data_IF_277031717250
#
_entry.id   IF_277031717250
#
_cell.length_a   1.000
_cell.length_b   1.000
_cell.length_c   1.000
_cell.angle_alpha   90.00
_cell.angle_beta   90.00
_cell.angle_gamma   90.00
#
_symmetry.space_group_name_H-M   'P 1'
#
loop_
_entity.id
_entity.type
_entity.pdbx_description
1 polymer ?
#
# COMPACT_ATOMS: atom_id res chain seq x y z
N UNK A 1 -40.85 75.85 -0.47
CA UNK A 1 -41.90 75.54 0.92
C UNK A 1 -42.22 74.29 1.81
N UNK A 2 -41.86 74.53 2.31
CA UNK A 2 -41.76 73.14 3.78
C UNK A 2 -43.31 72.75 3.88
N UNK A 3 -43.46 71.52 4.14
CA UNK A 3 -44.41 71.40 5.41
C UNK A 3 -43.90 69.88 6.00
N UNK A 4 -43.30 69.74 7.30
CA UNK A 4 -43.32 68.65 7.84
C UNK A 4 -44.89 67.76 8.64
N UNK A 5 -44.64 66.75 8.48
CA UNK A 5 -45.88 66.37 9.12
C UNK A 5 -45.57 64.52 9.52
N UNK A 6 -44.53 64.28 10.33
CA UNK A 6 -45.01 63.63 11.64
C UNK A 6 -45.26 61.99 11.27
N UNK A 7 -44.52 61.20 11.93
CA UNK A 7 -44.60 59.55 12.31
C UNK A 7 -45.74 59.07 13.59
N UNK A 8 -46.18 58.16 13.76
CA UNK A 8 -45.89 57.75 15.14
C UNK A 8 -45.63 56.24 14.56
N UNK A 9 -44.86 55.43 15.79
CA UNK A 9 -43.93 54.56 15.77
C UNK A 9 -45.07 53.08 15.82
N UNK A 10 -44.60 51.88 15.34
CA UNK A 10 -44.88 50.27 15.48
C UNK A 10 -43.65 49.24 14.63
N UNK A 11 -42.49 49.18 15.22
CA UNK A 11 -42.33 47.79 15.98
C UNK A 11 -43.44 46.63 15.48
N UNK A 12 -42.65 45.75 14.52
CA UNK A 12 -42.46 45.03 14.44
C UNK A 12 -41.42 43.88 13.74
N UNK A 13 -40.28 43.84 13.78
CA UNK A 13 -39.39 42.68 12.91
C UNK A 13 -40.33 41.50 12.21
N UNK A 14 -39.94 41.04 11.41
CA UNK A 14 -40.16 39.65 10.73
C UNK A 14 -38.46 39.21 10.23
N UNK A 15 -37.81 38.68 11.32
CA UNK A 15 -36.35 38.06 10.80
C UNK A 15 -36.80 37.00 9.28
N UNK A 16 -35.72 37.19 8.52
CA UNK A 16 -35.47 36.40 7.64
C UNK A 16 -34.73 34.75 8.94
N UNK A 17 -35.28 33.90 8.29
CA UNK A 17 -34.84 32.72 9.18
C UNK A 17 -34.52 31.94 8.37
N UNK A 18 -33.59 31.65 6.95
CA UNK A 18 -33.24 30.77 6.69
C UNK A 18 -32.01 29.99 7.20
N UNK A 19 -32.49 29.01 7.87
CA UNK A 19 -32.13 28.35 8.90
C UNK A 19 -31.57 27.30 8.20
N UNK A 20 -29.80 27.35 7.48
CA UNK A 20 -29.46 26.66 6.53
C UNK A 20 -29.41 25.21 7.68
N UNK A 21 -29.86 24.01 7.25
CA UNK A 21 -29.34 22.43 7.79
C UNK A 21 -27.61 22.27 7.08
N UNK A 22 -26.90 23.58 8.20
CA UNK A 22 -25.57 22.71 8.20
C UNK A 22 -25.32 21.43 9.00
N UNK A 23 -26.10 20.81 8.50
CA UNK A 23 -25.68 19.14 8.99
C UNK A 23 -24.45 18.96 8.98
N UNK A 24 -23.65 18.95 10.34
CA UNK A 24 -22.55 18.07 10.30
C UNK A 24 -22.56 16.81 9.96
N UNK A 25 -21.77 17.03 8.52
CA UNK A 25 -21.68 15.77 7.84
C UNK A 25 -20.35 15.01 8.75
N UNK A 26 -20.97 14.37 9.37
CA UNK A 26 -19.95 13.35 10.24
C UNK A 26 -18.68 12.94 9.18
N UNK A 27 -17.46 13.14 8.86
CA UNK A 27 -16.95 12.75 8.33
C UNK A 27 -16.07 11.36 8.20
N UNK A 28 -17.05 10.69 6.82
CA UNK A 28 -16.88 9.27 6.50
C UNK A 28 -15.45 8.67 6.92
N UNK A 29 -15.07 8.33 8.23
CA UNK A 29 -13.64 7.84 8.31
C UNK A 29 -13.65 7.24 7.24
N UNK A 30 -12.64 7.36 5.87
CA UNK A 30 -12.58 6.91 4.72
C UNK A 30 -11.94 5.55 5.24
N UNK A 31 -12.50 4.33 4.34
CA UNK A 31 -11.86 3.17 4.34
C UNK A 31 -10.74 2.46 4.59
N UNK A 32 -9.92 2.04 4.92
CA UNK A 32 -8.35 1.34 4.00
C UNK A 32 -9.17 -0.06 4.57
N UNK A 33 -8.29 -0.40 2.73
CA UNK A 33 -8.43 -2.53 2.75
C UNK A 33 -7.09 -2.35 1.23
N UNK A 34 -5.86 -3.21 2.32
CA UNK A 34 -5.59 -3.24 1.45
C UNK A 34 -4.67 -5.13 1.50
N UNK A 35 -4.68 -5.42 0.18
CA UNK A 35 -4.48 -6.73 0.38
C UNK A 35 -3.52 -7.07 -0.56
N UNK A 36 -2.56 -7.99 -0.26
CA UNK A 36 -1.09 -8.65 -0.94
C UNK A 36 -1.41 -10.28 -1.46
N UNK A 37 -1.30 -10.31 -3.15
CA UNK A 37 -1.33 -11.42 -3.64
C UNK A 37 0.02 -11.72 -3.55
N UNK A 38 0.56 -12.55 -3.76
CA UNK A 38 1.77 -13.51 -4.26
C UNK A 38 1.24 -14.68 -5.32
N UNK A 39 1.90 -14.44 -6.84
CA UNK A 39 1.80 -15.87 -7.84
C UNK A 39 3.57 -16.48 -7.99
N UNK A 40 3.96 -17.27 -8.01
CA UNK A 40 5.22 -17.76 -8.46
C UNK A 40 5.26 -18.13 -9.75
N UNK A 41 5.87 -17.70 -10.78
CA UNK A 41 6.38 -18.30 -11.64
C UNK A 41 7.79 -19.10 -11.96
N UNK A 42 7.89 -19.69 -12.55
CA UNK A 42 8.43 -20.78 -12.72
C UNK A 42 9.25 -21.67 -13.90
N UNK A 43 10.74 -20.90 -14.38
CA UNK A 43 11.27 -21.23 -15.71
C UNK A 43 12.16 -21.87 -15.31
N UNK A 44 12.79 -22.55 -16.68
CA UNK A 44 13.87 -23.77 -16.93
C UNK A 44 15.40 -22.92 -15.89
N UNK A 45 15.47 -21.85 -15.56
CA UNK A 45 16.14 -20.81 -14.92
C UNK A 45 15.76 -20.28 -14.13
N UNK A 46 14.98 -19.88 -13.43
CA UNK A 46 13.94 -18.82 -13.49
C UNK A 46 13.48 -18.74 -12.42
N UNK A 47 12.67 -17.84 -11.47
CA UNK A 47 12.38 -17.93 -10.18
C UNK A 47 11.20 -16.30 -10.50
N UNK A 48 9.92 -16.49 -10.55
CA UNK A 48 9.63 -14.46 -10.41
C UNK A 48 8.42 -14.84 -9.91
N UNK A 49 8.33 -13.75 -8.94
CA UNK A 49 7.27 -13.55 -8.31
C UNK A 49 6.52 -12.30 -8.75
N UNK A 50 5.34 -12.53 -9.22
CA UNK A 50 4.51 -11.45 -8.97
C UNK A 50 3.83 -11.40 -7.81
N UNK A 51 3.99 -9.88 -7.51
CA UNK A 51 3.42 -9.16 -6.35
C UNK A 51 2.04 -8.35 -6.52
N UNK A 52 0.85 -8.93 -6.18
CA UNK A 52 -0.79 -7.99 -6.76
C UNK A 52 -0.60 -7.47 -5.81
N UNK A 53 -1.06 -5.83 -5.70
CA UNK A 53 -1.68 -5.14 -4.53
C UNK A 53 -2.90 -4.43 -4.91
N UNK A 54 -3.38 -4.99 -4.15
CA UNK A 54 -5.44 -4.42 -4.23
C UNK A 54 -5.67 -3.23 -2.97
N UNK A 55 -5.73 -1.96 -3.71
CA UNK A 55 -6.59 -0.98 -2.78
C UNK A 55 -7.74 -1.19 -3.06
N UNK A 56 -8.77 -1.77 -1.93
CA UNK A 56 -10.37 -1.82 -2.01
C UNK A 56 -10.99 -0.99 -0.98
N UNK A 57 -10.18 -0.22 -0.45
CA UNK A 57 -10.68 0.97 0.08
C UNK A 57 -10.77 2.49 -0.38
N UNK A 58 -10.86 3.41 0.51
CA UNK A 58 -11.68 4.60 -0.02
C UNK A 58 -10.88 5.87 -0.12
N UNK A 59 -9.56 5.43 -0.05
CA UNK A 59 -7.96 6.22 -0.13
C UNK A 59 -7.14 5.49 -0.83
N UNK A 60 -6.13 6.25 -1.26
CA UNK A 60 -4.92 6.07 -1.62
C UNK A 60 -3.89 5.16 -0.29
N UNK A 61 -2.92 4.48 -1.20
CA UNK A 61 -2.30 3.97 0.18
C UNK A 61 -0.86 3.91 -0.99
N UNK A 62 0.38 3.77 0.01
CA UNK A 62 1.27 4.11 -0.44
C UNK A 62 2.44 2.44 -0.13
N UNK A 63 3.03 2.00 -1.03
CA UNK A 63 3.44 0.70 -1.24
C UNK A 63 5.09 1.20 -1.68
N UNK A 64 6.29 0.19 -1.19
CA UNK A 64 7.65 0.27 -0.88
C UNK A 64 7.59 0.06 -2.68
N UNK A 65 7.79 1.45 -3.42
CA UNK A 65 8.49 1.54 -4.46
C UNK A 65 9.36 0.32 -5.34
N UNK A 66 10.47 -0.52 -4.03
CA UNK A 66 11.17 -1.31 -4.59
C UNK A 66 10.05 -2.70 -4.56
N UNK A 67 9.19 -3.00 -4.21
CA UNK A 67 7.99 -4.06 -4.71
C UNK A 67 7.34 -3.92 -5.66
N UNK A 68 6.85 -2.54 -5.68
CA UNK A 68 5.65 -2.00 -6.64
C UNK A 68 6.50 -1.75 -8.12
N UNK A 69 7.56 -1.47 -8.09
CA UNK A 69 8.10 -1.24 -9.78
C UNK A 69 9.58 -1.52 -10.10
N UNK A 70 10.31 -2.71 -8.79
CA UNK A 70 11.43 -2.77 -9.02
C UNK A 70 11.76 -4.20 -9.50
N UNK A 71 12.54 -4.43 -10.40
CA UNK A 71 12.99 -5.69 -11.33
C UNK A 71 13.54 -6.34 -10.53
N UNK A 72 14.61 -6.02 -9.23
CA UNK A 72 15.04 -6.86 -8.45
C UNK A 72 15.03 -6.46 -7.36
N UNK A 73 15.90 -7.41 -6.24
CA UNK A 73 15.91 -6.85 -4.73
C UNK A 73 17.08 -6.59 -4.46
N UNK A 74 16.96 -5.30 -3.72
CA UNK A 74 18.46 -5.21 -2.70
C UNK A 74 18.26 -5.11 -1.33
N UNK A 75 16.93 -6.07 -0.95
CA UNK A 75 17.18 -6.28 0.59
C UNK A 75 16.37 -7.94 0.36
N UNK A 76 16.26 -8.29 1.87
CA UNK A 76 15.37 -9.81 1.75
C UNK A 76 13.81 -9.10 2.03
N UNK A 77 13.07 -9.01 0.77
CA UNK A 77 11.76 -8.86 0.98
C UNK A 77 10.99 -9.92 1.55
N UNK A 78 10.75 -11.12 1.11
CA UNK A 78 10.22 -12.15 1.22
C UNK A 78 10.83 -13.27 2.05
N UNK A 79 10.32 -13.96 2.43
CA UNK A 79 11.13 -15.14 2.98
C UNK A 79 10.43 -16.20 2.93
N UNK A 80 11.82 -17.49 2.21
CA UNK A 80 11.52 -18.21 1.63
C UNK A 80 11.91 -19.52 2.63
N UNK A 81 11.23 -20.83 2.81
CA UNK A 81 11.75 -21.79 3.28
C UNK A 81 11.59 -22.77 2.29
N UNK A 82 12.22 -24.26 3.00
CA UNK A 82 11.78 -25.90 2.02
C UNK A 82 11.05 -26.28 3.54
N UNK A 83 10.54 -27.26 2.96
CA UNK A 83 10.16 -28.09 4.36
C UNK A 83 11.21 -28.23 5.55
N UNK A 84 12.61 -28.19 5.43
CA UNK A 84 13.47 -28.55 6.58
C UNK A 84 13.97 -27.24 6.79
N UNK A 85 14.41 -26.06 5.93
CA UNK A 85 14.92 -25.03 6.25
C UNK A 85 14.67 -24.24 5.92
N UNK A 86 14.72 -22.72 6.58
CA UNK A 86 15.02 -21.53 5.55
C UNK A 86 15.96 -21.08 4.35
N UNK A 87 15.65 -20.33 3.50
CA UNK A 87 16.79 -20.22 1.98
C UNK A 87 17.41 -18.92 2.57
N UNK A 88 18.49 -18.98 2.49
CA UNK A 88 19.12 -17.45 2.73
C UNK A 88 18.54 -16.39 1.41
N UNK A 89 18.66 -15.25 1.72
CA UNK A 89 19.30 -14.45 1.08
C UNK A 89 20.53 -14.07 0.57
N UNK A 90 20.90 -13.92 -0.59
CA UNK A 90 22.04 -13.99 -1.57
C UNK A 90 22.38 -12.62 -1.79
N UNK A 91 20.88 -12.46 -2.43
CA UNK A 91 20.83 -11.18 -3.34
C UNK A 91 22.06 -9.79 -3.31
N UNK A 92 21.79 -8.73 -3.87
CA UNK A 92 22.54 -7.46 -3.28
C UNK A 92 21.80 -6.82 -2.05
N UNK A 93 22.45 -5.93 -1.22
CA UNK A 93 22.63 -5.41 0.12
C UNK A 93 22.67 -3.92 -0.01
N UNK A 94 22.18 -2.84 -0.07
CA UNK A 94 21.95 -1.78 -0.33
C UNK A 94 21.55 -0.96 0.81
N UNK A 95 22.63 -0.18 1.64
CA UNK A 95 22.44 0.66 2.41
C UNK A 95 21.96 1.87 2.45
N UNK A 96 20.53 2.18 2.64
CA UNK A 96 19.69 3.03 1.54
C UNK A 96 19.58 4.60 3.29
N UNK A 97 19.51 5.68 3.21
CA UNK A 97 18.73 6.54 4.27
C UNK A 97 17.75 6.33 4.20
N UNK A 98 16.82 6.74 5.51
CA UNK A 98 15.59 6.60 5.80
C UNK A 98 15.14 7.11 4.84
N UNK A 99 13.58 6.05 4.29
CA UNK A 99 13.33 6.29 3.30
C UNK A 99 12.16 7.81 3.12
N UNK A 100 11.62 8.28 1.84
CA UNK A 100 11.47 9.46 2.12
C UNK A 100 9.98 9.63 1.03
N UNK A 101 9.57 10.38 0.83
CA UNK A 101 8.05 10.14 -0.20
C UNK A 101 8.40 9.28 -1.61
N UNK A 102 9.79 9.68 -2.35
CA UNK A 102 9.58 9.39 -3.52
C UNK A 102 9.81 8.03 -3.31
N UNK A 103 10.05 7.16 -2.25
CA UNK A 103 10.66 5.98 -2.17
C UNK A 103 9.02 4.98 -2.09
N UNK A 104 8.15 5.44 -2.17
CA UNK A 104 6.94 4.92 -2.05
C UNK A 104 5.83 5.20 -3.54
N UNK A 105 5.16 4.20 -4.28
CA UNK A 105 4.45 4.26 -5.09
C UNK A 105 3.09 4.78 -4.83
N UNK A 106 2.08 5.32 -5.02
CA UNK A 106 0.88 5.66 -4.84
C UNK A 106 -0.06 4.42 -5.39
N UNK A 107 -1.01 3.88 -4.91
CA UNK A 107 -1.63 3.12 -5.39
C UNK A 107 -3.32 3.66 -4.89
N UNK A 108 -4.02 4.14 -6.19
CA UNK A 108 -5.38 4.51 -6.04
C UNK A 108 -6.45 4.07 -5.50
N UNK A 109 -7.46 4.23 -4.63
CA UNK A 109 -8.73 3.46 -4.20
C UNK A 109 -9.11 2.82 -5.71
N UNK A 110 -9.84 1.84 -5.23
CA UNK A 110 -10.05 0.60 -5.88
C UNK A 110 -9.31 -0.25 -7.36
N UNK A 111 -8.16 0.54 -7.03
CA UNK A 111 -7.64 -0.08 -7.87
C UNK A 111 -6.54 -1.29 -7.74
N UNK A 112 -6.11 -2.20 -8.69
CA UNK A 112 -4.83 -2.99 -8.75
C UNK A 112 -3.56 -2.80 -9.04
N UNK A 113 -2.60 -2.58 -8.61
CA UNK A 113 -0.98 -2.68 -9.45
C UNK A 113 -0.76 -4.27 -8.70
N UNK A 114 0.31 -4.11 -10.35
CA UNK A 114 0.90 -5.72 -10.30
C UNK A 114 2.48 -5.35 -10.87
N UNK A 115 3.26 -6.13 -10.04
CA UNK A 115 5.07 -6.34 -10.57
C UNK A 115 5.18 -7.35 -10.30
N UNK A 116 5.97 -7.62 -11.15
CA UNK A 116 7.01 -8.97 -11.51
C UNK A 116 8.52 -8.79 -11.20
N UNK A 117 8.71 -9.35 -9.78
CA UNK A 117 10.46 -9.26 -9.61
C UNK A 117 11.05 -10.95 -9.81
N UNK A 118 12.14 -10.39 -10.38
CA UNK A 118 12.92 -11.38 -10.52
C UNK A 118 13.94 -12.03 -9.20
N UNK A 119 13.55 -12.89 -8.62
CA UNK A 119 14.48 -13.92 -7.69
C UNK A 119 15.63 -14.45 -7.45
N UNK A 120 15.64 -15.14 -8.68
CA UNK A 120 16.68 -16.09 -9.03
C UNK A 120 17.66 -16.08 -8.49
N UNK A 121 18.62 -14.84 -8.28
CA UNK A 121 20.02 -14.93 -8.16
C UNK A 121 19.81 -14.04 -6.58
N UNK A 122 18.51 -13.82 -5.81
CA UNK A 122 18.42 -13.06 -4.56
C UNK A 122 18.22 -14.19 -3.59
N UNK A 123 18.17 -15.69 -4.06
CA UNK A 123 18.41 -16.31 -2.88
C UNK A 123 18.54 -17.49 -3.60
N UNK A 124 19.21 -18.04 -1.71
CA UNK A 124 20.03 -19.12 -2.15
C UNK A 124 19.34 -20.61 -2.88
N UNK A 125 18.55 -20.84 -3.94
CA UNK A 125 18.14 -22.36 -4.55
C UNK A 125 19.01 -23.26 -4.24
N UNK A 126 18.58 -24.36 -3.67
CA UNK A 126 19.37 -25.53 -3.77
C UNK A 126 19.48 -26.28 -5.34
N UNK A 127 20.67 -26.80 -5.80
CA UNK A 127 20.83 -27.54 -6.79
C UNK A 127 19.99 -28.78 -6.70
N UNK A 128 19.48 -29.23 -7.78
CA UNK A 128 18.43 -30.16 -8.39
C UNK A 128 16.67 -29.92 -7.78
N UNK A 129 15.88 -30.22 -8.20
CA UNK A 129 14.59 -29.95 -7.49
C UNK A 129 14.01 -30.19 -6.31
N UNK A 130 13.30 -28.88 -5.55
CA UNK A 130 12.94 -28.68 -4.64
C UNK A 130 11.38 -28.10 -4.15
N UNK A 131 10.94 -28.15 -3.29
CA UNK A 131 9.32 -27.55 -3.02
C UNK A 131 10.72 -26.69 -1.95
N UNK A 132 9.39 -25.40 -2.24
CA UNK A 132 9.75 -24.04 -1.73
C UNK A 132 8.46 -23.41 -1.29
N UNK A 133 8.04 -22.49 -0.27
CA UNK A 133 7.16 -21.72 0.25
C UNK A 133 7.90 -20.07 0.27
N UNK A 134 7.12 -19.25 -0.32
CA UNK A 134 7.00 -17.96 -0.46
C UNK A 134 6.04 -17.32 0.53
N UNK A 135 6.33 -16.30 1.47
CA UNK A 135 5.79 -15.55 2.37
C UNK A 135 6.39 -13.93 1.93
N UNK A 136 5.37 -12.90 2.07
CA UNK A 136 5.43 -11.82 1.96
C UNK A 136 4.80 -11.19 3.19
N UNK A 137 5.35 -9.51 4.29
CA UNK A 137 4.56 -9.18 4.97
C UNK A 137 3.89 -8.24 4.73
N UNK A 138 4.18 -7.51 3.01
CA UNK A 138 2.98 -6.83 2.74
C UNK A 138 2.68 -4.99 3.32
N UNK A 139 4.15 -4.33 3.55
CA UNK A 139 4.22 -3.31 4.10
C UNK A 139 3.54 -2.21 3.44
N UNK A 140 2.79 -1.43 4.09
CA UNK A 140 1.78 -0.18 3.25
C UNK A 140 1.96 0.97 4.05
N UNK A 141 1.68 2.41 3.47
CA UNK A 141 1.02 3.41 4.43
C UNK A 141 0.03 3.87 4.22
N UNK A 142 -0.80 4.47 5.13
CA UNK A 142 -1.92 5.34 4.62
C UNK A 142 -1.81 6.89 4.39
N UNK A 143 -0.50 7.08 4.80
CA UNK A 143 0.04 8.91 4.23
C UNK A 143 1.58 8.90 4.37
N UNK A 144 2.01 9.84 3.63
CA UNK A 144 3.31 9.98 3.75
C UNK A 144 3.88 10.83 4.14
N UNK A 145 2.78 11.51 5.22
CA UNK A 145 2.82 12.49 6.67
C UNK A 145 4.18 12.32 7.24
N UNK A 146 4.03 10.70 7.78
CA UNK A 146 5.17 9.98 8.92
C UNK A 146 5.53 8.76 8.29
N UNK A 147 6.55 8.59 8.12
CA UNK A 147 7.75 7.51 7.39
C UNK A 147 8.75 7.14 8.74
N UNK A 148 8.05 6.83 9.27
CA UNK A 148 8.28 5.84 11.00
C UNK A 148 8.25 4.55 11.00
N UNK A 149 8.49 3.76 11.45
CA UNK A 149 8.59 2.25 11.37
C UNK A 149 6.76 2.04 11.95
N UNK A 150 6.81 2.73 13.32
CA UNK A 150 5.26 2.85 13.57
C UNK A 150 3.90 3.14 12.91
N UNK A 151 4.14 3.88 11.88
CA UNK A 151 3.44 4.03 10.39
C UNK A 151 3.29 3.31 9.51
N UNK A 152 4.21 1.99 9.85
CA UNK A 152 4.25 1.20 8.58
C UNK A 152 3.19 -0.18 8.95
N UNK A 153 2.11 -0.11 8.31
CA UNK A 153 1.25 -1.37 8.46
C UNK A 153 1.22 -2.39 7.38
N UNK A 154 1.25 -3.34 8.08
CA UNK A 154 1.15 -4.75 7.27
C UNK A 154 0.00 -5.23 6.78
N UNK A 155 -0.03 -6.21 5.45
CA UNK A 155 -1.17 -6.80 4.73
C UNK A 155 -0.44 -8.26 4.55
N UNK A 156 -0.55 -9.19 4.96
CA UNK A 156 0.49 -10.66 4.71
C UNK A 156 -0.29 -11.01 3.49
N UNK A 157 0.45 -11.47 2.66
CA UNK A 157 0.12 -12.36 1.24
C UNK A 157 -0.07 -13.87 1.98
N UNK A 158 -0.87 -14.67 1.41
CA UNK A 158 -1.07 -15.69 1.77
C UNK A 158 0.42 -16.69 1.47
N UNK A 159 0.88 -17.21 2.00
CA UNK A 159 1.95 -18.16 1.36
C UNK A 159 1.27 -19.00 0.20
N UNK A 160 2.69 -18.83 -0.20
CA UNK A 160 2.86 -19.38 -2.06
C UNK A 160 3.71 -20.50 -1.78
N UNK A 161 3.31 -22.39 -2.54
CA UNK A 161 4.02 -23.12 -2.71
C UNK A 161 4.10 -23.10 -3.85
N UNK A 162 5.29 -23.72 -4.56
CA UNK A 162 6.08 -23.66 -5.39
C UNK A 162 7.29 -24.98 -5.76
N UNK A 163 7.61 -25.33 -6.74
CA UNK A 163 8.61 -26.23 -7.07
C UNK A 163 9.80 -25.57 -8.15
N UNK A 164 10.74 -25.60 -7.82
CA UNK A 164 11.94 -25.09 -8.36
C UNK A 164 13.39 -25.95 -8.97
N UNK A 165 13.49 -26.21 -10.00
CA UNK A 165 15.08 -27.12 -10.23
C UNK A 165 16.23 -26.01 -10.38
N UNK A 166 17.46 -26.19 -9.39
CA UNK A 166 18.71 -25.30 -9.79
C UNK A 166 19.11 -26.36 -10.46
N UNK A 167 20.18 -26.25 -11.62
CA UNK A 167 20.76 -26.84 -12.61
C UNK A 167 21.90 -26.09 -11.91
#
# INVERSE_FOLDING_TARGET
MHVKRSMPAAVLATLLALGGLVGAVKAVEAKVNVHHRLEVETGAKSVKVRVLIENRGDQSVWIPREIALGDDLSAPRFNLRTPQEEVAYTGRMVKRAAPGPADYLEVKPQTTHLNTIDITEAYAFKPGQHSYEIRYAGPWLSSLGKLDAASIKSSPAIPVKFSFTQR
#
